data_IF_681522622906
#
_entry.id   IF_681522622906
#
_cell.length_a   1.000
_cell.length_b   1.000
_cell.length_c   1.000
_cell.angle_alpha   90.00
_cell.angle_beta   90.00
_cell.angle_gamma   90.00
#
_symmetry.space_group_name_H-M   'P 1'
#
loop_
_entity.id
_entity.type
_entity.pdbx_description
1 polymer ?
#
# COMPACT_ATOMS: atom_id res chain seq x y z
N UNK A 1 3.51 -42.42 10.24
CA UNK A 1 3.97 -41.51 10.67
C UNK A 1 3.09 -40.22 10.39
N UNK A 2 2.44 -39.52 10.91
CA UNK A 2 1.34 -39.09 10.08
C UNK A 2 2.58 -37.78 9.36
N UNK A 3 2.37 -37.46 8.14
CA UNK A 3 3.09 -36.14 7.64
C UNK A 3 3.17 -34.98 7.87
N UNK A 4 4.07 -34.55 8.81
CA UNK A 4 3.83 -32.86 9.12
C UNK A 4 3.22 -32.61 7.94
N UNK A 5 1.64 -31.32 8.18
CA UNK A 5 2.06 -30.19 6.95
C UNK A 5 3.48 -29.36 7.11
N UNK A 6 3.61 -28.78 5.54
CA UNK A 6 4.79 -28.20 5.47
C UNK A 6 4.15 -26.60 5.37
N UNK A 7 5.24 -25.97 6.50
CA UNK A 7 4.37 -24.47 7.10
C UNK A 7 5.47 -23.39 5.81
N UNK A 8 4.42 -22.58 5.41
CA UNK A 8 5.03 -21.32 4.52
C UNK A 8 6.20 -20.63 5.24
N UNK A 9 7.36 -19.75 4.24
CA UNK A 9 8.52 -19.64 4.86
C UNK A 9 8.37 -17.82 5.89
N UNK A 10 9.13 -18.41 6.73
CA UNK A 10 8.74 -17.00 8.19
C UNK A 10 8.80 -15.90 7.32
N UNK A 11 7.72 -15.41 8.02
CA UNK A 11 7.79 -14.27 7.44
C UNK A 11 6.88 -13.86 5.90
N UNK A 12 6.18 -14.85 5.60
CA UNK A 12 5.42 -14.90 4.75
C UNK A 12 4.31 -14.72 4.83
N UNK A 13 3.13 -14.65 4.17
CA UNK A 13 1.88 -15.02 4.17
C UNK A 13 0.83 -15.92 2.86
N UNK A 14 -0.05 -16.49 3.83
CA UNK A 14 -0.72 -17.33 2.95
C UNK A 14 -2.30 -16.21 2.61
N UNK A 15 -3.10 -15.51 1.59
CA UNK A 15 -4.34 -15.08 1.69
C UNK A 15 -5.76 -16.43 1.78
N UNK A 16 -5.98 -16.73 2.53
CA UNK A 16 -7.61 -17.09 2.36
C UNK A 16 -8.75 -16.20 1.92
N UNK A 17 -9.70 -16.66 1.15
CA UNK A 17 -10.61 -15.60 0.65
C UNK A 17 -11.26 -14.85 1.28
N UNK A 18 -11.29 -14.75 2.70
CA UNK A 18 -11.82 -13.37 3.65
C UNK A 18 -10.37 -12.31 3.84
N UNK A 19 -9.10 -13.16 3.73
CA UNK A 19 -7.96 -11.96 3.83
C UNK A 19 -7.77 -11.46 2.50
N UNK A 20 -7.57 -11.64 1.11
CA UNK A 20 -8.04 -11.61 -0.18
C UNK A 20 -8.65 -10.82 -0.05
N UNK A 21 -10.06 -10.74 0.18
CA UNK A 21 -10.91 -9.72 0.00
C UNK A 21 -10.63 -8.86 0.52
N UNK A 22 -9.95 -8.79 1.83
CA UNK A 22 -9.53 -7.15 2.43
C UNK A 22 -8.33 -6.96 1.55
N UNK A 23 -7.21 -7.48 1.28
CA UNK A 23 -6.50 -7.54 0.32
C UNK A 23 -6.85 -6.51 -0.85
N UNK A 24 -7.33 -6.96 -1.75
CA UNK A 24 -8.38 -6.31 -2.67
C UNK A 24 -8.70 -4.89 -2.27
N UNK A 25 -9.64 -5.03 -1.54
CA UNK A 25 -9.79 -3.66 -0.74
C UNK A 25 -9.05 -2.25 -0.62
N UNK A 26 -8.26 -3.00 0.26
CA UNK A 26 -7.48 -2.20 0.14
C UNK A 26 -6.76 -1.57 -1.08
N UNK A 27 -6.01 -2.28 -2.09
CA UNK A 27 -5.61 -2.14 -3.16
C UNK A 27 -6.17 -1.01 -4.39
N UNK A 28 -7.35 -1.60 -4.19
CA UNK A 28 -8.51 -0.88 -4.84
C UNK A 28 -8.81 0.64 -4.22
N UNK A 29 -8.69 0.53 -2.90
CA UNK A 29 -9.02 1.79 -2.09
C UNK A 29 -7.44 3.01 -2.73
N UNK A 30 -6.80 2.48 -2.69
CA UNK A 30 -5.33 3.48 -2.75
C UNK A 30 -5.07 3.25 -4.55
N UNK A 31 -5.43 2.59 -5.38
CA UNK A 31 -5.49 2.98 -7.09
C UNK A 31 -6.69 3.84 -6.91
N UNK A 32 -7.99 3.68 -6.43
CA UNK A 32 -8.78 4.34 -7.07
C UNK A 32 -8.30 5.93 -6.06
N UNK A 33 -7.98 6.19 -5.44
CA UNK A 33 -7.46 7.84 -4.97
C UNK A 33 -5.87 8.06 -6.34
N UNK A 34 -5.36 7.37 -6.31
CA UNK A 34 -4.51 7.56 -7.61
C UNK A 34 -5.17 7.76 -8.71
N UNK A 35 -6.30 7.60 -9.07
CA UNK A 35 -6.61 7.79 -10.26
C UNK A 35 -8.18 8.85 -10.19
N UNK A 36 -7.82 9.83 -9.10
CA UNK A 36 -8.56 10.92 -9.22
C UNK A 36 -7.68 11.82 -9.36
N UNK A 37 -6.29 11.39 -8.59
CA UNK A 37 -5.34 12.50 -9.53
C UNK A 37 -4.34 12.42 -10.81
N UNK A 38 -5.10 11.74 -11.60
CA UNK A 38 -4.48 11.00 -12.97
C UNK A 38 -3.48 10.12 -13.11
N UNK A 39 -3.04 9.60 -12.11
CA UNK A 39 -1.69 8.22 -11.90
C UNK A 39 -3.03 7.12 -12.48
N UNK A 40 -1.67 6.76 -13.94
CA UNK A 40 -2.04 5.54 -14.59
C UNK A 40 -1.24 4.28 -14.27
N UNK A 41 -1.92 2.86 -13.85
CA UNK A 41 -1.01 2.23 -13.30
C UNK A 41 -0.22 1.40 -14.50
N UNK A 42 1.06 0.96 -13.51
CA UNK A 42 1.84 0.09 -14.32
C UNK A 42 2.72 -0.64 -13.38
N UNK A 43 3.42 -1.93 -13.85
CA UNK A 43 4.00 -2.90 -13.07
C UNK A 43 5.10 -3.03 -13.21
N UNK A 44 6.52 -2.81 -12.89
CA UNK A 44 7.57 -3.85 -12.90
C UNK A 44 7.91 -4.89 -12.60
N UNK A 45 8.83 -6.04 -12.82
CA UNK A 45 9.43 -7.06 -12.90
C UNK A 45 9.75 -7.27 -11.10
N UNK A 46 9.41 -8.44 -10.86
CA UNK A 46 9.32 -8.73 -9.33
C UNK A 46 10.98 -9.32 -9.47
N UNK A 47 11.49 -10.19 -10.49
CA UNK A 47 12.44 -10.28 -10.65
C UNK A 47 13.33 -9.18 -11.46
N UNK A 48 14.82 -8.63 -10.52
CA UNK A 48 15.46 -7.99 -11.20
C UNK A 48 17.47 -7.84 -11.14
N UNK A 49 17.75 -7.49 -11.90
CA UNK A 49 19.39 -7.70 -11.52
C UNK A 49 19.62 -6.67 -10.28
N UNK A 50 20.45 -7.48 -9.68
CA UNK A 50 21.35 -6.80 -8.17
C UNK A 50 21.84 -5.71 -8.79
N UNK A 51 22.44 -5.03 -9.38
CA UNK A 51 23.17 -3.47 -10.03
C UNK A 51 22.12 -2.90 -10.33
N UNK A 52 20.83 -3.07 -10.14
CA UNK A 52 19.97 -1.56 -10.58
C UNK A 52 19.94 -1.19 -9.63
N UNK A 53 20.12 -1.86 -7.82
CA UNK A 53 20.03 -1.43 -6.41
C UNK A 53 21.29 -1.61 -6.10
N UNK A 54 22.47 -1.59 -6.80
CA UNK A 54 23.70 -1.22 -5.96
C UNK A 54 24.05 0.64 -6.07
N UNK A 55 24.78 0.86 -4.96
CA UNK A 55 24.53 2.53 -5.30
C UNK A 55 23.74 3.22 -5.63
N UNK A 56 22.53 2.87 -5.25
CA UNK A 56 21.04 3.66 -5.59
C UNK A 56 20.54 3.51 -4.13
N UNK A 57 19.56 1.99 -3.72
CA UNK A 57 19.26 1.68 -2.80
C UNK A 57 20.06 2.42 -1.14
N UNK A 58 19.31 1.91 -0.08
CA UNK A 58 20.34 1.77 0.60
C UNK A 58 21.11 0.75 0.76
N UNK A 59 22.37 0.97 1.56
CA UNK A 59 23.26 -0.22 1.82
C UNK A 59 22.64 -1.39 2.71
N UNK A 60 21.79 -0.66 3.39
CA UNK A 60 21.28 -1.57 4.53
C UNK A 60 20.41 -2.44 3.44
N UNK A 61 19.56 -2.07 2.56
CA UNK A 61 18.52 -2.84 1.88
C UNK A 61 19.66 -3.93 0.94
N UNK A 62 19.99 -3.36 0.42
CA UNK A 62 21.42 -3.81 -0.71
C UNK A 62 22.14 -5.12 -0.06
N UNK A 63 22.48 -4.92 0.97
CA UNK A 63 23.29 -6.07 1.32
C UNK A 63 22.86 -6.68 2.62
N UNK A 64 21.70 -6.64 3.10
CA UNK A 64 21.27 -7.22 4.48
C UNK A 64 19.89 -7.25 3.81
N UNK A 65 19.18 -6.75 3.40
CA UNK A 65 17.70 -7.12 3.24
C UNK A 65 16.73 -7.57 2.01
N UNK A 66 18.17 -8.22 0.89
CA UNK A 66 17.80 -8.35 -0.25
C UNK A 66 17.42 -10.23 -0.45
N UNK A 67 16.59 -10.58 -0.82
CA UNK A 67 16.72 -12.06 -1.24
C UNK A 67 17.50 -12.29 -2.57
N UNK A 68 18.57 -12.62 -2.47
CA UNK A 68 19.56 -12.74 -3.91
C UNK A 68 19.89 -14.30 -4.11
N UNK A 69 19.44 -14.66 -5.67
CA UNK A 69 19.46 -15.55 -6.63
C UNK A 69 20.56 -15.83 -7.62
N UNK A 70 20.63 -16.90 -7.72
CA UNK A 70 21.81 -16.96 -9.20
C UNK A 70 20.84 -17.33 -10.32
N UNK A 71 21.07 -16.95 -11.81
CA UNK A 71 20.15 -17.19 -12.88
C UNK A 71 21.06 -18.71 -13.28
N UNK A 72 20.84 -19.40 -14.65
CA UNK A 72 21.26 -20.69 -15.40
C UNK A 72 23.03 -19.49 -15.56
N UNK A 73 22.95 -18.64 -16.15
CA UNK A 73 24.16 -18.13 -16.43
C UNK A 73 25.18 -17.25 -15.42
N UNK A 74 24.66 -17.62 -14.20
CA UNK A 74 25.74 -17.16 -12.90
C UNK A 74 25.32 -15.62 -12.74
N UNK A 75 24.60 -15.22 -13.20
CA UNK A 75 24.08 -13.71 -12.98
C UNK A 75 23.59 -13.08 -11.55
N UNK A 76 23.67 -12.22 -10.74
CA UNK A 76 23.52 -11.89 -10.07
C UNK A 76 21.50 -11.54 -9.52
N UNK A 77 20.52 -12.16 -9.19
CA UNK A 77 19.41 -11.15 -9.13
C UNK A 77 18.62 -11.36 -7.55
N UNK A 78 18.15 -10.72 -7.79
CA UNK A 78 17.06 -10.21 -6.52
C UNK A 78 15.39 -10.52 -6.89
N UNK A 79 14.64 -10.86 -5.43
CA UNK A 79 13.37 -10.42 -5.56
C UNK A 79 13.53 -8.66 -5.14
N UNK A 80 12.70 -7.70 -5.82
CA UNK A 80 12.61 -6.60 -5.69
C UNK A 80 12.39 -5.96 -4.05
N UNK A 81 13.08 -5.66 -3.59
CA UNK A 81 12.89 -4.75 -2.21
C UNK A 81 12.13 -3.61 -2.05
N UNK A 82 12.35 -2.73 -3.53
CA UNK A 82 11.89 -1.22 -3.70
C UNK A 82 11.31 -1.47 -5.12
N UNK A 83 10.22 -0.67 -5.54
CA UNK A 83 10.03 -0.51 -6.79
C UNK A 83 10.62 0.76 -7.45
N UNK A 84 11.01 2.01 -6.64
CA UNK A 84 11.77 3.34 -7.31
C UNK A 84 13.06 3.37 -8.50
N UNK A 85 14.01 2.24 -8.88
CA UNK A 85 14.87 2.02 -9.29
C UNK A 85 14.72 1.55 -10.48
N UNK A 86 13.30 0.39 -10.08
CA UNK A 86 12.93 0.06 -11.61
C UNK A 86 11.93 0.90 -12.55
N UNK A 87 11.23 1.47 -11.71
CA UNK A 87 10.68 2.84 -12.47
C UNK A 87 11.82 3.92 -13.59
N UNK A 88 12.89 3.97 -12.17
CA UNK A 88 13.78 5.18 -12.99
C UNK A 88 14.39 4.31 -14.64
N UNK A 89 14.58 2.89 -14.57
CA UNK A 89 14.81 1.99 -15.37
C UNK A 89 14.24 2.03 -16.67
N UNK A 90 12.47 1.79 -16.46
CA UNK A 90 11.97 1.81 -17.61
C UNK A 90 11.78 3.11 -17.78
N UNK A 91 11.69 4.28 -17.01
CA UNK A 91 11.45 5.74 -17.71
C UNK A 91 12.53 5.80 -18.36
N UNK A 92 13.66 5.61 -17.81
CA UNK A 92 15.31 5.91 -19.06
C UNK A 92 15.35 5.02 -20.33
N UNK A 93 14.47 3.77 -20.43
CA UNK A 93 14.15 3.21 -21.52
C UNK A 93 13.81 4.07 -23.05
N UNK A 94 12.27 4.49 -22.02
CA UNK A 94 11.39 5.05 -23.03
C UNK A 94 11.52 6.36 -22.93
N UNK A 95 12.46 7.43 -22.23
CA UNK A 95 12.85 8.69 -21.79
C UNK A 95 12.30 9.97 -23.39
N UNK A 96 12.37 9.43 -24.24
CA UNK A 96 12.13 10.03 -25.64
C UNK A 96 10.97 9.69 -26.41
N UNK A 97 10.16 8.55 -25.80
CA UNK A 97 8.99 8.62 -25.90
C UNK A 97 7.37 8.66 -25.07
N UNK A 98 8.30 9.14 -23.70
CA UNK A 98 7.25 9.72 -23.11
C UNK A 98 6.84 11.37 -22.76
N UNK A 99 5.64 11.52 -22.56
CA UNK A 99 5.20 12.76 -22.57
C UNK A 99 5.38 13.24 -21.16
N UNK A 100 5.85 14.30 -20.94
CA UNK A 100 6.24 14.73 -19.00
C UNK A 100 4.77 15.76 -18.80
N UNK A 101 4.62 15.74 -17.56
CA UNK A 101 4.79 15.08 -16.79
C UNK A 101 3.96 13.73 -16.62
N UNK A 102 5.15 12.99 -16.03
CA UNK A 102 4.71 11.08 -15.85
C UNK A 102 4.04 10.74 -14.71
N UNK A 103 2.54 10.38 -14.62
CA UNK A 103 1.78 10.06 -13.11
C UNK A 103 1.48 8.71 -13.16
N UNK A 104 2.67 7.96 -12.61
CA UNK A 104 2.40 6.23 -12.86
C UNK A 104 2.30 6.00 -11.17
N UNK A 105 1.65 4.67 -11.00
CA UNK A 105 0.92 4.11 -9.59
C UNK A 105 1.52 2.60 -9.84
N UNK A 106 1.37 2.15 -8.60
CA UNK A 106 1.96 0.63 -8.64
C UNK A 106 1.30 0.13 -7.20
N UNK A 107 0.76 -1.42 -7.82
CA UNK A 107 0.06 -2.10 -6.44
C UNK A 107 0.70 -3.05 -6.72
N UNK A 108 1.77 -3.53 -5.67
CA UNK A 108 2.70 -5.02 -6.53
C UNK A 108 3.09 -5.78 -4.95
N UNK A 109 3.69 -6.74 -5.19
CA UNK A 109 4.39 -7.42 -4.17
C UNK A 109 6.32 -7.30 -3.96
N UNK A 110 6.27 -7.50 -2.69
CA UNK A 110 7.76 -7.09 -2.53
C UNK A 110 8.78 -7.45 -1.46
N UNK A 111 10.31 -8.23 -1.45
CA UNK A 111 10.28 -8.65 -0.72
C UNK A 111 11.73 -8.25 -0.03
N UNK A 112 11.52 -8.32 1.62
CA UNK A 112 12.83 -8.04 2.50
C UNK A 112 13.08 -8.87 3.13
N UNK A 113 14.37 -9.14 3.37
CA UNK A 113 15.07 -10.39 4.62
C UNK A 113 15.25 -9.75 5.78
N UNK A 114 13.68 -9.18 6.59
CA UNK A 114 13.78 -8.50 7.22
C UNK A 114 13.72 -9.42 8.92
N UNK A 115 13.78 -8.91 9.87
CA UNK A 115 13.38 -9.46 10.75
C UNK A 115 11.56 -9.30 11.26
N UNK A 116 10.84 -10.74 10.92
CA UNK A 116 9.37 -10.12 11.02
C UNK A 116 9.37 -9.72 12.95
N UNK A 117 8.22 -8.81 12.49
CA UNK A 117 7.51 -8.10 13.76
C UNK A 117 6.18 -7.34 13.33
N UNK A 118 5.46 -7.17 14.38
CA UNK A 118 3.87 -6.09 14.20
C UNK A 118 4.59 -5.07 12.92
N UNK A 119 3.58 -5.07 11.86
CA UNK A 119 3.43 -4.63 10.79
C UNK A 119 4.48 -4.82 10.20
N UNK A 120 5.50 -5.80 9.82
CA UNK A 120 6.74 -6.14 8.52
C UNK A 120 6.79 -7.17 8.76
N UNK A 121 7.16 -7.71 7.48
CA UNK A 121 6.92 -9.40 7.41
C UNK A 121 8.14 -8.93 6.13
N UNK A 122 8.46 -10.44 5.57
CA UNK A 122 9.55 -10.71 4.63
C UNK A 122 8.66 -10.59 3.05
N UNK A 123 7.78 -10.89 3.01
CA UNK A 123 6.68 -10.60 1.60
C UNK A 123 5.85 -9.76 1.92
N UNK A 124 5.63 -8.87 1.64
CA UNK A 124 4.14 -7.41 1.55
C UNK A 124 3.88 -7.09 0.54
N UNK A 125 2.92 -6.30 0.28
CA UNK A 125 2.72 -5.46 -0.95
C UNK A 125 2.83 -4.09 -0.47
N UNK A 126 2.82 -3.26 -1.57
CA UNK A 126 3.11 -1.86 -1.60
C UNK A 126 2.27 -1.27 -2.87
N UNK A 127 2.05 0.18 -2.39
CA UNK A 127 1.42 1.13 -3.37
C UNK A 127 2.62 1.97 -3.39
N UNK A 128 2.59 2.01 -4.38
CA UNK A 128 3.99 3.02 -5.00
C UNK A 128 3.28 4.28 -5.92
N UNK A 129 3.73 5.35 -5.78
CA UNK A 129 2.94 6.55 -6.53
C UNK A 129 4.14 7.67 -6.79
N UNK A 130 4.39 7.75 -8.03
CA UNK A 130 5.97 8.47 -8.18
C UNK A 130 4.99 9.33 -9.73
N UNK A 131 5.43 10.75 -8.86
CA UNK A 131 5.20 12.12 -10.57
C UNK A 131 6.89 12.20 -10.81
N UNK A 132 6.82 12.15 -12.51
CA UNK A 132 8.37 12.52 -13.21
C UNK A 132 8.33 13.56 -13.92
N UNK A 133 9.58 14.38 -14.03
CA UNK A 133 9.60 15.42 -15.06
C UNK A 133 9.10 17.01 -14.64
N UNK A 134 8.54 16.98 -13.36
CA UNK A 134 7.95 17.90 -12.74
C UNK A 134 9.44 18.81 -11.79
N UNK A 135 10.36 19.62 -12.29
CA UNK A 135 10.75 20.77 -11.18
C UNK A 135 10.30 21.46 -10.15
N UNK A 136 9.47 21.45 -9.35
CA UNK A 136 8.19 22.47 -8.67
C UNK A 136 7.62 22.22 -7.15
N UNK A 137 7.58 22.58 -6.13
CA UNK A 137 7.23 22.60 -4.90
C UNK A 137 5.81 22.18 -5.14
N UNK A 138 5.34 22.56 -5.97
CA UNK A 138 3.49 22.11 -6.37
C UNK A 138 3.69 20.82 -6.67
N UNK A 139 4.39 19.84 -7.14
CA UNK A 139 4.49 18.53 -7.60
C UNK A 139 4.52 18.05 -6.20
N UNK A 140 5.35 18.42 -5.40
CA UNK A 140 6.10 17.43 -4.08
C UNK A 140 4.34 18.10 -3.70
N UNK A 141 3.97 19.27 -3.32
CA UNK A 141 2.72 19.08 -2.72
C UNK A 141 2.01 18.49 -2.87
N UNK A 142 1.25 18.14 -4.64
CA UNK A 142 0.57 17.35 -5.19
C UNK A 142 0.54 15.62 -4.34
N UNK A 143 1.87 15.32 -4.20
CA UNK A 143 2.14 13.80 -3.84
C UNK A 143 1.64 13.95 -2.69
N UNK A 144 1.98 14.71 -1.72
CA UNK A 144 1.99 14.88 -0.24
C UNK A 144 0.12 15.00 -0.14
N UNK A 145 -0.39 16.12 -0.88
CA UNK A 145 -2.06 15.67 -0.64
C UNK A 145 -2.45 14.15 -1.15
N UNK A 146 -2.49 14.02 -1.98
CA UNK A 146 -2.52 12.59 -2.15
C UNK A 146 -2.68 11.58 -0.86
N UNK A 147 -1.19 11.49 -1.14
CA UNK A 147 -1.33 10.99 0.67
C UNK A 147 -1.84 10.90 1.85
N UNK A 148 -2.35 12.48 1.84
CA UNK A 148 -3.35 12.82 2.84
C UNK A 148 -4.59 12.39 2.44
N UNK A 149 -5.10 12.39 1.27
CA UNK A 149 -6.66 11.69 0.79
C UNK A 149 -6.32 10.13 0.65
N UNK A 150 -5.39 9.66 0.24
CA UNK A 150 -5.28 8.51 0.75
C UNK A 150 -5.69 8.04 2.25
N UNK A 151 -5.23 9.03 3.39
CA UNK A 151 -5.94 8.46 4.70
C UNK A 151 -6.82 8.71 5.08
N UNK A 152 -7.80 9.80 4.29
CA UNK A 152 -9.24 10.29 4.64
C UNK A 152 -10.28 8.90 3.91
N UNK A 153 -9.28 8.37 2.57
CA UNK A 153 -10.59 6.95 2.00
C UNK A 153 -10.21 5.79 2.93
N UNK A 154 -9.30 5.54 3.79
CA UNK A 154 -9.20 4.96 4.53
C UNK A 154 -9.67 5.06 5.78
N UNK A 155 -10.65 6.40 6.26
CA UNK A 155 -11.20 7.42 7.41
C UNK A 155 -10.34 7.70 8.55
N UNK A 156 -9.06 7.59 7.86
CA UNK A 156 -7.67 8.21 9.45
C UNK A 156 -7.83 9.63 9.05
N UNK A 157 -8.50 10.21 9.79
CA UNK A 157 -7.85 11.99 10.33
C UNK A 157 -6.74 11.83 10.31
N UNK A 158 -6.58 13.55 10.88
CA UNK A 158 -5.13 14.00 11.15
C UNK A 158 -4.80 13.47 12.81
N UNK A 159 -6.03 13.34 13.70
CA UNK A 159 -6.21 12.41 14.92
C UNK A 159 -5.07 11.25 14.78
N UNK A 160 -5.31 10.35 13.78
CA UNK A 160 -4.91 9.08 13.71
C UNK A 160 -3.43 8.94 13.28
N UNK A 161 -3.08 10.16 12.19
CA UNK A 161 -1.86 9.97 11.44
C UNK A 161 -1.07 11.55 11.42
N UNK A 162 -0.04 11.57 11.47
CA UNK A 162 0.79 12.69 10.98
C UNK A 162 1.92 12.75 9.57
N UNK A 163 1.71 13.47 8.61
CA UNK A 163 3.21 13.55 7.55
C UNK A 163 4.15 14.48 7.80
N UNK A 164 5.28 14.04 8.73
CA UNK A 164 6.30 14.66 9.19
C UNK A 164 7.21 14.91 7.36
N UNK A 165 7.28 16.45 7.40
CA UNK A 165 8.07 16.74 6.44
C UNK A 165 9.15 17.70 6.31
N UNK A 166 10.50 17.38 5.46
CA UNK A 166 11.14 18.43 5.43
C UNK A 166 11.90 18.88 4.65
N UNK A 167 13.15 19.92 4.34
CA UNK A 167 13.18 19.73 3.22
C UNK A 167 15.36 19.51 3.46
N UNK A 168 15.70 18.40 2.97
CA UNK A 168 17.11 17.97 2.96
C UNK A 168 18.20 18.53 2.61
N UNK A 169 18.21 19.52 1.63
CA UNK A 169 18.85 20.17 1.03
C UNK A 169 18.89 21.24 1.13
N UNK A 170 17.83 21.98 2.64
CA UNK A 170 17.60 23.36 3.29
C UNK A 170 18.52 22.69 4.45
N UNK A 171 18.17 21.41 5.14
CA UNK A 171 19.45 21.09 6.12
C UNK A 171 20.78 20.93 5.90
N UNK A 172 20.96 20.16 4.76
CA UNK A 172 22.21 20.58 4.28
C UNK A 172 23.03 22.00 4.57
N UNK A 173 22.48 22.83 3.97
CA UNK A 173 22.67 24.39 3.68
C UNK A 173 22.84 24.87 5.35
N UNK A 174 22.10 24.13 6.10
CA UNK A 174 22.14 25.20 7.81
C UNK A 174 23.18 24.25 8.17
N UNK A 175 23.55 22.57 7.88
CA UNK A 175 24.58 21.91 8.90
C UNK A 175 25.89 22.79 8.31
N UNK A 176 25.88 23.11 7.19
CA UNK A 176 27.23 23.87 6.03
C UNK A 176 28.00 25.27 6.35
N UNK A 177 26.61 25.94 6.34
CA UNK A 177 26.65 27.38 6.31
C UNK A 177 26.20 28.05 7.43
N UNK A 178 25.16 27.72 8.31
CA UNK A 178 25.23 28.27 9.59
C UNK A 178 25.88 27.26 10.68
N UNK A 179 25.85 26.52 10.90
CA UNK A 179 26.19 25.51 12.06
C UNK A 179 27.88 25.39 11.50
N UNK A 180 28.69 25.92 10.42
CA UNK A 180 29.79 25.85 9.52
C UNK A 180 30.24 23.70 9.60
N UNK A 181 29.37 23.53 9.81
CA UNK A 181 30.26 21.60 10.17
C UNK A 181 30.72 21.83 9.17
N UNK A 182 32.44 20.62 8.85
CA UNK A 182 33.15 20.91 8.22
C UNK A 182 32.29 19.32 7.14
N UNK A 183 32.82 19.56 5.60
CA UNK A 183 31.99 18.77 4.88
C UNK A 183 32.03 17.41 4.85
N UNK A 184 33.02 16.47 5.26
CA UNK A 184 33.57 15.15 5.65
C UNK A 184 32.48 14.90 7.19
N UNK A 185 32.33 15.47 7.45
CA UNK A 185 31.13 15.12 9.20
C UNK A 185 30.10 15.45 8.59
N UNK A 186 29.59 15.99 7.35
CA UNK A 186 27.63 16.29 7.50
C UNK A 186 27.10 14.88 7.18
N UNK A 187 27.78 13.57 6.44
CA UNK A 187 27.32 12.59 6.38
C UNK A 187 26.91 11.67 7.66
N UNK A 188 28.13 11.87 8.34
CA UNK A 188 28.32 11.28 9.90
C UNK A 188 26.50 11.94 10.42
N UNK A 189 26.42 13.10 10.48
CA UNK A 189 25.76 14.13 11.14
C UNK A 189 24.11 13.48 10.63
N UNK A 190 24.01 13.48 9.52
CA UNK A 190 22.99 13.62 9.13
C UNK A 190 22.41 11.58 9.53
N UNK A 191 23.26 10.75 9.53
CA UNK A 191 23.62 9.47 10.09
C UNK A 191 23.17 9.86 11.29
N UNK A 192 23.51 10.19 11.66
CA UNK A 192 23.08 10.21 13.83
C UNK A 192 21.92 11.34 13.68
N UNK A 193 21.33 12.35 12.89
CA UNK A 193 20.21 12.96 13.04
C UNK A 193 19.45 11.62 12.76
N UNK A 194 19.03 11.07 11.84
CA UNK A 194 18.02 9.75 11.69
C UNK A 194 17.90 8.58 12.59
N UNK A 195 18.73 8.81 14.15
CA UNK A 195 19.06 7.88 15.17
C UNK A 195 18.33 8.32 16.36
N UNK A 196 18.17 9.81 16.28
CA UNK A 196 17.72 10.85 17.54
C UNK A 196 16.77 10.09 18.08
N UNK A 197 15.96 9.53 17.94
CA UNK A 197 14.57 9.25 18.63
C UNK A 197 15.45 7.73 19.27
N UNK A 198 16.40 7.64 18.69
CA UNK A 198 16.85 6.12 19.32
C UNK A 198 17.55 5.70 20.10
N UNK A 199 18.68 7.27 20.43
CA UNK A 199 19.51 7.35 21.69
C UNK A 199 19.17 8.10 22.59
N UNK A 200 20.47 8.23 23.87
CA UNK A 200 19.79 9.01 24.73
C UNK A 200 20.82 10.18 24.41
N UNK A 201 20.05 11.36 24.80
CA UNK A 201 20.62 12.73 24.75
C UNK A 201 22.14 12.69 24.57
N UNK A 202 22.30 12.44 25.76
CA UNK A 202 23.58 11.99 26.36
C UNK A 202 24.81 11.52 25.54
N UNK A 203 24.21 10.26 24.93
CA UNK A 203 25.00 9.95 23.84
C UNK A 203 25.12 10.42 22.50
N UNK A 204 23.75 11.05 22.27
CA UNK A 204 23.61 11.78 20.91
C UNK A 204 24.32 12.50 20.98
N UNK A 205 24.40 13.81 21.98
CA UNK A 205 25.47 14.63 21.94
C UNK A 205 27.17 14.63 22.29
N UNK A 206 27.50 13.19 22.64
CA UNK A 206 29.08 13.06 22.71
C UNK A 206 29.42 11.95 20.94
N UNK A 207 28.01 11.29 20.38
CA UNK A 207 28.87 11.39 18.89
C UNK A 207 28.35 12.42 17.93
N UNK A 208 27.93 13.52 18.07
CA UNK A 208 28.23 14.85 17.66
C UNK A 208 29.36 15.64 18.16
N UNK A 209 30.02 15.28 19.11
CA UNK A 209 31.01 15.59 19.10
C UNK A 209 32.59 14.82 18.85
N UNK A 210 31.78 13.20 18.61
CA UNK A 210 32.89 12.92 17.86
C UNK A 210 32.97 12.88 16.44
N UNK A 211 31.88 13.07 15.84
CA UNK A 211 31.95 13.57 14.00
C UNK A 211 32.31 14.99 14.22
N UNK A 212 33.02 15.56 15.03
CA UNK A 212 33.60 16.68 14.96
C UNK A 212 32.85 18.28 15.34
N UNK A 213 31.85 18.09 15.34
CA UNK A 213 31.01 19.23 16.12
C UNK A 213 31.57 19.54 17.80
N UNK A 214 31.66 21.25 17.52
CA UNK A 214 32.08 21.99 19.17
C UNK A 214 30.49 21.92 19.47
N UNK A 215 30.69 22.19 21.31
CA UNK A 215 29.32 22.05 21.86
C UNK A 215 28.25 23.07 21.98
N UNK A 216 28.85 24.85 21.20
CA UNK A 216 28.20 25.65 20.46
C UNK A 216 26.89 24.62 19.33
N UNK A 217 28.00 24.22 18.11
CA UNK A 217 27.13 23.72 17.40
C UNK A 217 26.17 22.58 17.72
N UNK A 218 26.81 21.55 18.55
CA UNK A 218 26.24 20.25 18.95
C UNK A 218 24.97 20.45 19.51
N UNK A 219 24.59 21.87 20.65
CA UNK A 219 23.38 22.74 21.87
C UNK A 219 22.15 23.28 20.55
N UNK A 220 23.07 23.80 19.27
CA UNK A 220 22.04 24.61 18.23
C UNK A 220 21.53 23.99 17.23
N UNK A 221 22.08 22.43 16.54
CA UNK A 221 21.20 21.26 16.22
C UNK A 221 20.09 20.61 17.26
N UNK A 222 20.96 20.54 18.60
CA UNK A 222 20.03 19.95 19.29
C UNK A 222 18.63 20.69 19.78
N UNK A 223 18.77 21.70 19.71
CA UNK A 223 17.14 22.95 19.67
C UNK A 223 16.47 22.82 18.24
N UNK A 224 17.51 22.75 17.09
CA UNK A 224 16.61 22.62 15.65
C UNK A 224 16.03 21.03 15.93
N UNK A 225 16.39 20.46 15.74
CA UNK A 225 16.07 19.14 16.11
C UNK A 225 14.61 19.06 17.18
N UNK A 226 14.63 19.53 17.95
CA UNK A 226 13.77 19.17 19.35
C UNK A 226 12.73 20.83 19.27
N UNK A 227 12.42 20.70 17.88
CA UNK A 227 11.65 21.73 17.08
C UNK A 227 11.53 23.18 17.37
N UNK A 228 12.42 24.12 18.18
CA UNK A 228 12.49 25.03 18.49
C UNK A 228 12.58 26.17 17.35
N UNK A 229 13.51 25.77 16.49
CA UNK A 229 14.20 26.56 15.24
C UNK A 229 13.79 25.75 14.30
N UNK A 230 12.45 25.78 13.60
CA UNK A 230 12.47 24.69 12.18
C UNK A 230 13.03 25.24 11.09
N UNK A 231 13.72 24.07 10.46
CA UNK A 231 14.20 24.51 9.22
C UNK A 231 13.48 25.37 8.08
N UNK A 232 13.43 26.43 7.79
CA UNK A 232 12.49 26.74 6.62
C UNK A 232 13.32 27.39 5.50
N UNK A 233 12.64 26.55 4.41
CA UNK A 233 13.30 26.94 2.98
C UNK A 233 12.38 27.97 2.26
N UNK A 234 11.92 28.47 1.39
CA UNK A 234 11.51 29.05 0.10
C UNK A 234 10.28 27.65 -0.53
N UNK A 235 11.03 27.05 -0.80
CA UNK A 235 10.37 25.72 -1.24
C UNK A 235 9.43 24.65 -0.30
N UNK A 236 10.10 24.78 1.11
CA UNK A 236 9.21 24.19 2.01
C UNK A 236 8.04 25.16 2.47
N UNK A 237 7.83 26.79 2.26
CA UNK A 237 6.94 27.70 2.39
C UNK A 237 5.59 27.27 1.39
N UNK A 238 6.51 27.40 0.07
CA UNK A 238 5.48 27.25 -1.30
C UNK A 238 4.72 25.44 -1.11
N UNK A 239 5.62 24.56 -0.35
CA UNK A 239 4.76 23.35 -0.41
C UNK A 239 3.51 23.71 0.48
N UNK A 240 3.88 24.30 1.99
CA UNK A 240 3.23 24.47 3.22
C UNK A 240 1.79 25.50 2.10
N UNK A 241 1.69 26.50 1.65
CA UNK A 241 0.93 27.24 0.80
C UNK A 241 -0.38 26.83 0.05
N UNK A 242 0.44 25.81 -0.84
CA UNK A 242 -0.55 24.49 -1.55
C UNK A 242 -1.14 23.33 -0.73
N UNK A 243 -0.45 23.04 0.01
CA UNK A 243 -1.25 21.92 1.12
C UNK A 243 -2.02 22.50 2.16
N UNK A 244 -2.21 23.87 2.63
CA UNK A 244 -3.23 24.55 3.32
C UNK A 244 -4.55 25.01 1.87
N UNK A 245 -3.91 25.22 0.53
CA UNK A 245 -4.72 25.62 -0.18
C UNK A 245 -5.87 24.44 -0.61
N UNK A 246 -5.25 22.88 -0.23
CA UNK A 246 -5.77 21.94 -0.47
C UNK A 246 -6.29 21.53 0.98
N UNK A 247 -6.46 22.21 1.91
CA UNK A 247 -7.16 21.74 3.03
C UNK A 247 -6.74 20.40 4.21
N UNK A 248 -5.47 20.26 3.43
CA UNK A 248 -4.84 18.87 4.46
C UNK A 248 -3.58 19.41 5.08
N UNK A 249 -3.62 21.05 5.78
CA UNK A 249 -2.66 21.16 6.58
C UNK A 249 -2.37 20.29 8.06
N UNK A 250 -3.71 19.93 8.27
CA UNK A 250 -3.89 19.15 9.34
C UNK A 250 -3.23 17.89 9.83
N UNK A 251 -2.52 17.91 8.76
CA UNK A 251 -1.97 16.32 8.38
C UNK A 251 -0.46 16.79 8.51
N UNK A 252 -0.38 17.88 8.57
CA UNK A 252 1.36 17.90 7.95
C UNK A 252 2.31 18.40 9.65
N UNK A 253 3.57 17.85 9.98
CA UNK A 253 4.60 18.20 10.53
C UNK A 253 5.62 18.76 10.17
N UNK A 254 5.93 19.76 9.99
CA UNK A 254 7.32 19.88 10.05
C UNK A 254 8.28 19.64 10.71
N UNK A 255 9.30 19.05 10.36
CA UNK A 255 10.43 17.92 11.15
C UNK A 255 11.42 17.65 11.05
N UNK A 256 12.66 18.85 11.47
CA UNK A 256 13.64 18.50 11.09
C UNK A 256 14.86 17.05 11.10
N UNK A 257 14.14 16.17 12.09
CA UNK A 257 14.87 15.23 12.36
C UNK A 257 14.51 14.19 11.14
N UNK A 258 13.53 14.48 10.27
CA UNK A 258 13.36 13.78 8.81
C UNK A 258 13.91 13.91 7.79
N UNK A 259 15.30 13.66 7.35
CA UNK A 259 16.74 13.64 7.04
C UNK A 259 17.19 12.63 6.10
N UNK A 260 16.78 11.49 6.50
CA UNK A 260 16.65 10.11 5.88
C UNK A 260 15.59 9.52 4.85
N UNK A 261 15.84 8.65 4.10
CA UNK A 261 15.10 7.92 3.51
C UNK A 261 16.14 6.73 2.97
N UNK A 262 15.66 7.13 1.26
CA UNK A 262 16.79 6.51 0.45
C UNK A 262 17.20 7.29 -0.06
N UNK A 263 19.31 6.75 -0.08
CA UNK A 263 20.14 7.73 -0.58
C UNK A 263 20.03 8.44 -1.93
N UNK A 264 19.04 8.21 -2.71
CA UNK A 264 18.49 9.13 -3.57
C UNK A 264 17.71 10.41 -3.67
N UNK A 265 17.41 10.20 -2.62
CA UNK A 265 16.45 11.65 -2.42
C UNK A 265 17.59 12.73 -2.25
N UNK A 266 17.02 13.70 -2.64
CA UNK A 266 17.45 15.22 -3.52
C UNK A 266 17.41 16.26 -2.59
N UNK A 267 15.93 16.08 -2.13
CA UNK A 267 15.15 17.79 -1.47
C UNK A 267 13.95 17.41 -0.53
N UNK A 268 12.75 17.47 -1.11
CA UNK A 268 11.78 17.34 0.11
C UNK A 268 11.98 15.73 -0.02
N UNK A 269 11.45 15.12 1.92
CA UNK A 269 11.41 14.68 2.26
C UNK A 269 10.37 14.34 3.36
N UNK A 270 9.30 12.95 2.86
CA UNK A 270 8.17 13.50 4.13
C UNK A 270 7.90 11.76 4.27
N UNK A 271 7.64 11.94 6.03
CA UNK A 271 7.27 10.25 6.46
C UNK A 271 5.56 10.21 6.79
N UNK A 272 5.13 9.53 6.73
CA UNK A 272 3.87 9.80 7.39
C UNK A 272 3.99 8.32 9.06
N UNK A 273 3.31 8.93 9.70
CA UNK A 273 3.57 7.75 10.93
C UNK A 273 2.23 8.34 12.01
N UNK A 274 1.79 6.92 13.38
CA UNK A 274 0.42 6.65 13.55
C UNK A 274 0.87 7.46 15.09
N UNK A 275 -0.45 8.09 14.92
CA UNK A 275 -0.23 8.69 16.69
C UNK A 275 -1.13 8.35 17.28
N UNK A 276 -0.79 6.65 17.17
CA UNK A 276 -0.96 5.89 18.20
C UNK A 276 0.06 4.75 18.97
N UNK A 277 -0.23 3.41 19.42
CA UNK A 277 1.02 2.64 20.13
C UNK A 277 1.91 2.03 18.77
N UNK A 278 1.49 2.22 17.31
CA UNK A 278 2.36 1.91 16.43
C UNK A 278 3.62 2.71 16.21
N UNK A 279 4.34 2.50 16.45
CA UNK A 279 5.45 3.61 16.65
C UNK A 279 6.60 2.72 15.66
N UNK A 280 6.04 3.56 14.33
CA UNK A 280 6.92 2.83 12.85
C UNK A 280 6.21 3.89 12.10
N UNK A 281 7.07 4.21 10.99
CA UNK A 281 6.32 5.06 9.61
C UNK A 281 5.71 3.76 9.37
N UNK A 282 4.57 4.59 8.49
CA UNK A 282 3.58 3.94 7.65
C UNK A 282 3.80 4.09 6.49
N UNK A 283 4.57 5.01 5.89
CA UNK A 283 5.36 5.10 4.62
C UNK A 283 6.24 6.34 4.45
N UNK A 284 7.18 6.10 3.24
CA UNK A 284 8.16 7.38 3.36
C UNK A 284 7.86 7.62 1.98
N UNK A 285 8.42 8.77 1.77
CA UNK A 285 8.43 9.53 0.14
C UNK A 285 9.44 10.95 0.51
N UNK A 286 9.62 11.01 -0.73
CA UNK A 286 10.65 12.34 -1.08
C UNK A 286 11.03 12.54 -3.02
N UNK A 287 11.50 13.78 -2.89
CA UNK A 287 11.97 13.72 -4.67
C UNK A 287 13.18 13.12 -4.90
N UNK A 288 13.90 13.04 -6.07
CA UNK A 288 14.65 12.30 -6.48
C UNK A 288 15.24 12.95 -7.80
N UNK A 289 15.98 13.43 -7.85
CA UNK A 289 16.35 14.26 -9.06
C UNK A 289 17.08 13.44 -10.14
N UNK A 290 18.16 12.23 -9.79
CA UNK A 290 19.27 11.88 -10.56
C UNK A 290 19.05 10.80 -10.68
N UNK A 291 18.00 10.02 -10.00
CA UNK A 291 18.03 8.42 -10.46
C UNK A 291 17.67 8.07 -11.56
N UNK A 292 17.49 8.53 -12.56
CA UNK A 292 16.91 8.22 -13.98
C UNK A 292 18.36 8.16 -15.15
N UNK A 293 19.75 8.92 -14.62
CA UNK A 293 20.99 9.20 -14.73
C UNK A 293 21.86 8.13 -14.28
N UNK A 294 21.18 7.47 -12.88
CA UNK A 294 22.12 7.26 -12.30
C UNK A 294 21.82 5.69 -12.70
N UNK A 295 20.62 5.00 -13.14
CA UNK A 295 20.27 3.74 -13.87
C UNK A 295 20.50 3.87 -15.03
N UNK A 296 21.54 4.52 -16.09
CA UNK A 296 21.68 5.01 -17.44
C UNK A 296 21.01 5.55 -18.33
N UNK A 297 20.14 6.45 -18.07
CA UNK A 297 19.18 6.74 -18.34
C UNK A 297 20.06 8.52 -18.98
N UNK A 298 19.85 8.77 -20.09
CA UNK A 298 20.67 10.39 -20.53
C UNK A 298 20.32 11.44 -20.09
N UNK A 299 19.19 11.30 -19.87
CA UNK A 299 18.03 12.88 -19.62
C UNK A 299 18.23 12.72 -17.54
N UNK A 300 18.50 14.06 -17.09
CA UNK A 300 17.97 13.69 -15.43
C UNK A 300 16.98 14.39 -15.73
N UNK A 301 15.98 13.18 -14.86
CA UNK A 301 14.14 13.79 -15.14
C UNK A 301 13.99 13.52 -13.04
N UNK A 302 13.49 14.85 -12.90
CA UNK A 302 13.16 14.85 -11.61
C UNK A 302 11.95 14.30 -11.16
N UNK A 303 11.98 13.51 -9.96
CA UNK A 303 10.82 12.57 -9.70
C UNK A 303 10.74 13.04 -8.15
N UNK A 304 9.38 12.65 -7.80
CA UNK A 304 8.88 12.76 -6.62
C UNK A 304 8.20 11.61 -6.06
N UNK A 305 7.81 10.87 -4.76
CA UNK A 305 7.07 10.31 -5.09
C UNK A 305 6.93 9.33 -3.59
N UNK A 306 6.35 8.59 -3.38
CA UNK A 306 6.09 7.84 -1.90
C UNK A 306 5.53 6.22 -1.77
N UNK A 307 5.86 5.47 -1.13
CA UNK A 307 5.97 3.82 -0.87
C UNK A 307 4.89 3.46 0.83
N UNK A 308 3.69 3.19 0.40
CA UNK A 308 3.17 2.32 1.53
C UNK A 308 2.39 1.21 1.84
N UNK A 309 3.04 0.45 2.47
CA UNK A 309 2.95 -0.97 3.07
C UNK A 309 2.04 -0.87 3.35
N UNK A 310 1.11 -2.17 2.74
CA UNK A 310 -0.31 -3.07 3.25
C UNK A 310 0.15 -3.20 4.90
N UNK A 311 0.83 -3.99 5.28
CA UNK A 311 0.72 -4.41 6.79
C UNK A 311 0.77 -3.27 7.58
N UNK A 312 1.96 -1.94 7.70
CA UNK A 312 1.27 -0.87 8.53
C UNK A 312 0.22 -0.73 8.66
N UNK A 313 -0.42 -0.03 7.55
CA UNK A 313 -1.88 -0.19 7.51
C UNK A 313 -2.87 -0.15 7.96
N UNK A 314 -2.88 -1.74 7.71
CA UNK A 314 -3.71 -2.83 8.02
C UNK A 314 -3.39 -2.94 9.86
N UNK A 315 -2.12 -2.77 11.10
CA UNK A 315 -2.37 -2.61 12.02
C UNK A 315 -2.95 -1.41 12.50
N UNK A 316 -2.60 -0.36 11.97
CA UNK A 316 -3.35 0.94 12.38
C UNK A 316 -5.26 0.70 11.94
N UNK A 317 -5.28 0.43 11.42
CA UNK A 317 -6.70 0.29 11.16
C UNK A 317 -7.28 -0.79 11.91
N UNK A 318 -6.74 -1.99 12.15
CA UNK A 318 -7.08 -2.50 13.71
C UNK A 318 -7.11 -1.79 15.16
N UNK A 319 -6.00 -1.28 15.30
CA UNK A 319 -5.94 -0.34 16.55
C UNK A 319 -6.82 0.31 16.66
N UNK A 320 -7.41 1.43 15.35
CA UNK A 320 -7.89 2.57 15.45
C UNK A 320 -10.04 1.77 15.13
N UNK A 321 -10.02 0.84 15.06
CA UNK A 321 -11.11 -0.13 14.75
C UNK A 321 -11.88 0.29 13.38
N UNK A 322 -11.14 0.81 12.31
CA UNK A 322 -11.79 1.10 10.97
C UNK A 322 -11.41 -0.23 10.35
N UNK A 323 -11.27 -0.89 10.82
CA UNK A 323 -11.02 -2.67 9.46
C UNK A 323 -12.42 -2.28 8.93
N UNK A 324 -12.56 -2.42 7.49
CA UNK A 324 -13.63 -2.64 6.66
C UNK A 324 -14.27 -4.09 6.49
N UNK A 325 -15.67 -4.15 6.57
CA UNK A 325 -16.52 -5.09 6.29
C UNK A 325 -16.10 -5.83 5.27
N UNK A 326 -15.11 -6.32 4.60
CA UNK A 326 -14.80 -6.81 3.86
C UNK A 326 -15.25 -8.60 3.69
N UNK A 327 -15.99 -9.24 2.93
CA UNK A 327 -16.68 -10.19 2.63
C UNK A 327 -16.24 -10.96 1.75
N UNK A 328 -15.39 -12.11 1.77
CA UNK A 328 -15.45 -12.88 0.75
C UNK A 328 -16.80 -13.95 0.38
N UNK A 329 -17.55 -13.10 -0.34
CA UNK A 329 -18.76 -13.54 -0.87
C UNK A 329 -18.43 -14.57 -2.09
N UNK A 330 -18.44 -15.68 -2.26
CA UNK A 330 -18.12 -16.98 -3.00
C UNK A 330 -19.09 -17.13 -4.18
N UNK A 331 -20.72 -16.70 -3.85
CA UNK A 331 -21.70 -16.46 -4.57
C UNK A 331 -23.20 -15.55 -3.82
N UNK A 332 -23.30 -14.75 -4.75
CA UNK A 332 -24.42 -14.20 -3.99
C UNK A 332 -25.77 -14.94 -4.01
N UNK A 333 -25.82 -16.04 -4.57
CA UNK A 333 -27.13 -16.75 -4.40
C UNK A 333 -26.78 -18.23 -4.90
N UNK A 334 -27.06 -19.33 -3.86
CA UNK A 334 -27.06 -20.43 -3.71
C UNK A 334 -28.32 -21.69 -4.91
N UNK A 335 -27.91 -22.11 -5.72
CA UNK A 335 -29.41 -22.91 -6.00
C UNK A 335 -29.24 -24.41 -5.49
N UNK A 336 -30.07 -24.36 -4.40
CA UNK A 336 -30.19 -25.98 -4.19
C UNK A 336 -30.78 -26.68 -5.08
N UNK A 337 -30.45 -28.15 -4.75
CA UNK A 337 -30.92 -29.05 -4.84
C UNK A 337 -31.79 -30.03 -4.11
N UNK A 338 -33.22 -30.02 -4.64
CA UNK A 338 -34.15 -30.64 -3.90
C UNK A 338 -34.38 -32.21 -4.04
N UNK A 339 -33.76 -32.78 -5.05
CA UNK A 339 -33.61 -34.16 -5.51
C UNK A 339 -32.74 -34.25 -6.58
N UNK A 340 -32.38 -35.48 -6.41
CA UNK A 340 -31.88 -36.41 -8.22
C UNK A 340 -32.11 -35.93 -9.44
N UNK A 341 -33.35 -36.17 -9.19
CA UNK A 341 -34.24 -36.22 -10.18
C UNK A 341 -34.87 -34.74 -11.23
N UNK A 342 -34.24 -33.52 -9.78
CA UNK A 342 -34.18 -31.95 -10.12
C UNK A 342 -32.94 -31.36 -10.45
N UNK A 343 -31.91 -32.20 -10.35
CA UNK A 343 -30.52 -31.58 -10.50
C UNK A 343 -30.22 -30.89 -11.95
N UNK A 344 -30.64 -31.69 -12.77
CA UNK A 344 -30.88 -31.10 -14.27
C UNK A 344 -31.21 -29.35 -14.23
N UNK A 345 -32.67 -29.93 -13.53
CA UNK A 345 -33.74 -28.10 -13.54
C UNK A 345 -32.58 -27.11 -12.97
N UNK A 346 -31.82 -27.69 -11.89
CA UNK A 346 -31.75 -26.38 -10.76
C UNK A 346 -30.34 -26.05 -11.76
N UNK A 347 -29.43 -26.81 -12.32
CA UNK A 347 -28.51 -26.52 -13.04
C UNK A 347 -28.87 -25.56 -14.11
N UNK A 348 -30.06 -25.94 -14.96
CA UNK A 348 -29.95 -24.88 -15.80
C UNK A 348 -30.28 -23.63 -15.09
N UNK A 349 -31.07 -23.60 -14.07
CA UNK A 349 -31.62 -22.67 -13.16
C UNK A 349 -30.25 -21.58 -12.14
N UNK A 350 -29.05 -22.40 -12.11
CA UNK A 350 -28.04 -21.72 -11.87
C UNK A 350 -27.45 -21.17 -13.11
N UNK A 351 -26.80 -21.87 -13.97
CA UNK A 351 -26.67 -21.32 -15.33
C UNK A 351 -27.09 -20.17 -15.72
N UNK A 352 -28.70 -19.81 -15.69
CA UNK A 352 -29.43 -18.95 -16.43
C UNK A 352 -28.76 -17.39 -15.78
N UNK A 353 -28.99 -17.77 -14.23
CA UNK A 353 -28.58 -16.80 -13.40
C UNK A 353 -26.74 -15.99 -13.89
N UNK A 354 -25.95 -17.01 -13.66
CA UNK A 354 -24.65 -17.19 -14.10
C UNK A 354 -24.44 -15.97 -15.22
N UNK A 355 -25.07 -16.64 -16.30
CA UNK A 355 -25.47 -15.96 -17.45
C UNK A 355 -25.92 -14.39 -17.65
N UNK A 356 -26.62 -14.29 -16.45
CA UNK A 356 -27.22 -12.75 -16.39
C UNK A 356 -25.99 -11.71 -15.14
N UNK A 357 -24.79 -12.40 -14.75
CA UNK A 357 -24.04 -12.03 -14.34
C UNK A 357 -24.21 -12.29 -12.67
N UNK A 358 -25.16 -12.91 -12.23
CA UNK A 358 -25.18 -13.13 -10.91
C UNK A 358 -24.20 -14.29 -10.34
N UNK A 359 -23.56 -13.70 -9.60
CA UNK A 359 -22.57 -14.69 -9.11
C UNK A 359 -23.38 -16.14 -8.15
N UNK A 360 -23.26 -17.19 -8.91
CA UNK A 360 -24.26 -18.52 -8.60
C UNK A 360 -23.35 -19.62 -7.92
N UNK A 361 -23.65 -20.28 -7.03
CA UNK A 361 -23.42 -21.62 -6.30
C UNK A 361 -24.36 -22.79 -7.07
N UNK A 362 -24.40 -23.69 -7.37
CA UNK A 362 -25.14 -24.70 -7.36
C UNK A 362 -24.69 -25.79 -6.65
N UNK A 363 -25.62 -26.07 -5.72
CA UNK A 363 -25.17 -26.99 -4.99
C UNK A 363 -24.83 -28.76 -5.25
N UNK A 364 -23.91 -29.07 -4.86
CA UNK A 364 -23.81 -29.99 -5.75
C UNK A 364 -23.92 -31.61 -5.17
N UNK A 365 -24.60 -31.73 -4.07
CA UNK A 365 -24.87 -33.06 -3.63
C UNK A 365 -26.50 -33.11 -3.69
N UNK A 366 -27.34 -33.89 -4.35
CA UNK A 366 -28.54 -33.69 -4.24
C UNK A 366 -29.29 -34.87 -3.44
N UNK A 367 -28.14 -35.49 -2.47
CA UNK A 367 -28.63 -36.66 -1.21
C UNK A 367 -28.78 -35.81 0.08
N UNK A 368 -28.08 -34.59 -0.04
CA UNK A 368 -28.00 -33.52 1.39
C UNK A 368 -29.38 -33.29 1.06
N UNK A 369 -30.46 -33.40 2.52
CA UNK A 369 -31.77 -32.31 2.90
C UNK A 369 -31.42 -30.94 2.56
N UNK A 370 -32.25 -30.09 2.84
CA UNK A 370 -32.55 -28.73 2.30
C UNK A 370 -31.79 -28.10 3.41
N UNK A 371 -31.93 -28.21 4.74
CA UNK A 371 -31.51 -27.72 5.91
C UNK A 371 -30.22 -27.56 6.28
N UNK A 372 -29.18 -28.52 5.41
CA UNK A 372 -27.82 -28.73 5.37
C UNK A 372 -28.07 -27.68 3.94
N UNK A 373 -28.46 -27.51 3.46
CA UNK A 373 -28.01 -26.53 2.17
C UNK A 373 -27.92 -25.19 2.32
N UNK A 374 -29.36 -24.80 3.19
CA UNK A 374 -28.95 -23.63 3.77
C UNK A 374 -28.05 -23.24 4.49
N UNK A 375 -27.36 -23.87 5.65
CA UNK A 375 -26.68 -24.07 6.32
C UNK A 375 -25.23 -23.78 5.92
N UNK A 376 -24.80 -24.19 5.00
CA UNK A 376 -23.69 -24.23 3.57
C UNK A 376 -24.03 -22.97 2.98
N UNK A 377 -25.03 -22.32 2.51
CA UNK A 377 -25.66 -21.06 2.04
C UNK A 377 -24.95 -19.85 3.17
N UNK A 378 -25.94 -19.90 3.95
CA UNK A 378 -25.30 -19.20 5.44
C UNK A 378 -24.00 -19.43 5.59
N UNK A 379 -23.18 -19.98 6.30
CA UNK A 379 -21.86 -20.47 6.07
C UNK A 379 -20.90 -19.57 4.86
N UNK A 380 -20.84 -19.62 3.96
CA UNK A 380 -20.65 -18.96 2.49
C UNK A 380 -21.06 -17.39 2.08
N UNK A 381 -22.00 -17.59 3.01
CA UNK A 381 -22.57 -15.88 3.15
C UNK A 381 -22.85 -15.34 1.57
N UNK A 382 -23.71 -16.49 1.17
CA UNK A 382 -24.53 -16.02 0.11
C UNK A 382 -26.01 -15.95 0.94
N UNK A 383 -26.38 -14.37 0.09
CA UNK A 383 -27.49 -14.18 0.17
C UNK A 383 -28.77 -14.15 0.12
N UNK A 384 -29.02 -15.20 -0.89
CA UNK A 384 -30.20 -16.15 -1.36
C UNK A 384 -29.97 -17.45 -1.89
N UNK A 385 -30.74 -18.24 -1.46
CA UNK A 385 -31.41 -19.31 -1.93
C UNK A 385 -32.13 -19.27 -2.67
N UNK A 386 -31.99 -20.01 -4.04
CA UNK A 386 -32.74 -20.59 -4.83
C UNK A 386 -33.32 -21.84 -4.08
N UNK A 387 -34.97 -22.44 -3.87
CA UNK A 387 -35.28 -23.70 -4.08
C UNK A 387 -36.12 -24.03 -5.33
N UNK A 388 -35.74 -24.92 -5.62
CA UNK A 388 -36.34 -25.53 -6.92
C UNK A 388 -36.90 -27.52 -6.76
N UNK A 389 -38.54 -27.63 -6.17
CA UNK A 389 -38.56 -28.34 -5.93
C UNK A 389 -39.81 -28.84 -6.93
N UNK A 390 -40.36 -30.04 -6.78
CA UNK A 390 -41.42 -30.55 -7.94
C UNK A 390 -42.58 -29.54 -8.69
N UNK A 391 -43.12 -28.94 -7.50
CA UNK A 391 -44.09 -27.81 -7.76
C UNK A 391 -43.55 -26.80 -8.46
N UNK A 392 -42.23 -26.15 -8.47
CA UNK A 392 -41.91 -24.90 -9.07
C UNK A 392 -40.98 -25.69 -10.20
N UNK A 393 -40.80 -26.88 -10.10
CA UNK A 393 -40.77 -27.08 -11.31
C UNK A 393 -41.43 -27.19 -12.81
N UNK A 394 -42.83 -27.63 -11.94
CA UNK A 394 -43.91 -28.12 -12.95
C UNK A 394 -44.45 -27.16 -13.34
N UNK A 395 -44.17 -25.40 -12.60
CA UNK A 395 -44.92 -24.38 -13.08
C UNK A 395 -43.75 -23.41 -13.53
N UNK A 396 -42.87 -23.93 -13.82
CA UNK A 396 -41.85 -22.54 -13.98
C UNK A 396 -41.18 -21.63 -13.52
N UNK A 397 -41.65 -21.94 -12.07
CA UNK A 397 -41.38 -20.47 -10.67
C UNK A 397 -40.05 -21.22 -10.07
N UNK A 398 -39.95 -20.47 -8.94
CA UNK A 398 -38.60 -20.61 -8.26
C UNK A 398 -39.30 -19.96 -6.90
N UNK A 399 -38.71 -20.46 -5.50
CA UNK A 399 -38.70 -20.00 -4.51
C UNK A 399 -37.95 -19.29 -4.09
N UNK A 400 -37.69 -18.07 -4.05
CA UNK A 400 -36.27 -17.46 -3.75
C UNK A 400 -36.42 -16.81 -2.11
N UNK A 401 -35.50 -17.27 -1.31
CA UNK A 401 -35.45 -16.84 -0.20
C UNK A 401 -34.13 -15.90 0.33
N UNK A 402 -34.42 -14.95 0.68
CA UNK A 402 -33.50 -14.13 1.23
C UNK A 402 -32.75 -14.51 2.81
N UNK A 403 -31.96 -14.51 3.21
CA UNK A 403 -31.47 -15.14 4.33
C UNK A 403 -31.14 -13.70 5.13
N UNK A 404 -30.78 -12.73 4.90
CA UNK A 404 -30.31 -11.57 5.12
C UNK A 404 -32.21 -10.88 6.13
N UNK A 405 -33.01 -10.77 5.83
CA UNK A 405 -34.22 -10.91 6.05
C UNK A 405 -35.46 -11.83 6.45
N UNK A 406 -34.91 -12.68 5.95
CA UNK A 406 -35.85 -14.18 5.99
C UNK A 406 -37.11 -14.31 5.16
N UNK A 407 -37.07 -13.62 4.46
CA UNK A 407 -38.14 -13.07 3.28
C UNK A 407 -38.28 -14.29 2.60
N UNK A 408 -39.35 -15.07 2.01
CA UNK A 408 -39.26 -15.99 1.31
C UNK A 408 -40.24 -15.58 0.30
N UNK A 409 -40.03 -15.50 -1.28
CA UNK A 409 -41.31 -15.35 -2.51
C UNK A 409 -40.91 -16.37 -3.58
N UNK A 410 -42.02 -16.78 -4.04
CA UNK A 410 -42.07 -17.90 -5.07
C UNK A 410 -41.98 -16.93 -6.87
N UNK A 411 -41.46 -16.92 -7.20
CA UNK A 411 -41.60 -15.91 -8.90
C UNK A 411 -41.62 -16.67 -9.74
N UNK A 412 -42.30 -16.68 -11.04
CA UNK A 412 -41.56 -16.55 -12.11
C UNK A 412 -39.96 -17.14 -12.77
N UNK A 413 -39.40 -18.35 -13.23
CA UNK A 413 -37.72 -18.87 -13.18
C UNK A 413 -37.47 -17.06 -14.27
N UNK A 414 -38.31 -16.96 -14.82
CA UNK A 414 -37.98 -16.00 -16.03
C UNK A 414 -37.79 -14.33 -15.23
N UNK A 415 -38.25 -13.95 -13.87
CA UNK A 415 -38.29 -12.83 -13.15
C UNK A 415 -37.07 -12.75 -12.03
N UNK A 416 -36.48 -13.90 -11.82
CA UNK A 416 -35.85 -14.92 -10.82
C UNK A 416 -34.61 -13.42 -10.60
N UNK A 417 -34.02 -13.64 -11.69
CA UNK A 417 -32.49 -12.46 -12.34
C UNK A 417 -32.83 -10.60 -11.78
N UNK A 418 -33.63 -10.49 -12.49
CA UNK A 418 -34.10 -8.79 -11.96
C UNK A 418 -34.30 -8.62 -10.76
N UNK A 419 -35.05 -9.72 -10.00
CA UNK A 419 -35.29 -9.39 -8.44
C UNK A 419 -33.88 -9.29 -7.65
N UNK A 420 -33.09 -10.35 -7.57
CA UNK A 420 -32.21 -10.60 -7.25
C UNK A 420 -31.24 -9.27 -7.42
N UNK A 421 -31.10 -8.86 -8.71
CA UNK A 421 -30.26 -7.43 -9.25
C UNK A 421 -30.66 -6.29 -8.75
N UNK A 422 -32.07 -6.46 -8.48
CA UNK A 422 -33.02 -4.77 -7.85
C UNK A 422 -32.45 -5.17 -6.24
N UNK A 423 -32.76 -6.17 -5.77
CA UNK A 423 -31.97 -6.09 -4.37
C UNK A 423 -30.81 -6.50 -3.82
N UNK A 424 -30.04 -6.39 -4.53
CA UNK A 424 -28.21 -6.72 -4.43
C UNK A 424 -27.73 -5.08 -4.55
N UNK A 425 -28.43 -4.62 -5.30
CA UNK A 425 -28.27 -3.16 -5.89
C UNK A 425 -28.13 -2.03 -4.75
N UNK A 426 -29.24 -2.23 -3.66
CA UNK A 426 -29.88 -1.68 -2.68
C UNK A 426 -29.52 -2.07 -1.22
#
# INVERSE_FOLDING_TARGET
MASKIIQHVKGTRDFYPPDWAYQKWLSETFLEVGRTFGFEEYEGSLLEHQDLYLGKSSAEIVNQQTFTLKDRDDRDLVLRPELTPSLARMVATKEGELTFPVRWQSYGQFFRYEKPQRGRGRAFFQWNVDLLGADSPVADAEIITLASRMFEALGLGPEHVSIRLNDRQAANTLLRETLKIAEESIPKVFGLIDRVDKMPTEKFQAALTEAGLGDGQASELQDILNGHSPILSDWLNQIMGHLSQAGVEDYIQLDARIVRGFDYYTRTVFEAWAKTSLRRALFGGGRYDNLTVQVGGKRQIPGVGFAVGDMAITELLKEVEKMPEARATGADVLVSVFSEDLLDHSSKTADALRSEGIKTELYLNPKHKLDRQFKHADRKNARFVVVLGPDEASSGSASLKDLKTGEQSTLKSTELAERIRSTLAG
#
